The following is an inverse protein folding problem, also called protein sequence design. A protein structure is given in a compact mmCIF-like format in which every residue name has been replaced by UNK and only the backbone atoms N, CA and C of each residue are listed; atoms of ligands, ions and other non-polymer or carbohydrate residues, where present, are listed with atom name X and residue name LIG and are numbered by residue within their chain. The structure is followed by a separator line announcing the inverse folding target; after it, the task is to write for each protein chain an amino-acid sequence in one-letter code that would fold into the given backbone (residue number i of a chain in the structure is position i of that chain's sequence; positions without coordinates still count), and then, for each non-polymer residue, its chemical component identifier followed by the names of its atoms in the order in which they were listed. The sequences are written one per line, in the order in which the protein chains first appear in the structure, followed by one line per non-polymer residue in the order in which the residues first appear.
data_IF_725869761891
#
_entry.id   IF_725869761891
#
_cell.length_a   1.000
_cell.length_b   1.000
_cell.length_c   1.000
_cell.angle_alpha   90.00
_cell.angle_beta   90.00
_cell.angle_gamma   90.00
#
_symmetry.space_group_name_H-M   'P 1'
#
loop_
_entity.id
_entity.type
_entity.pdbx_description
1 polymer ?
#
# COMPACT_ATOMS: atom_id res chain seq x y z
N UNK A 1 -13.52 3.26 6.54
CA UNK A 1 -11.40 3.11 6.50
C UNK A 1 -11.18 2.10 7.43
N UNK A 2 -11.17 1.70 8.30
CA UNK A 2 -11.15 0.56 9.49
C UNK A 2 -11.75 -0.64 8.48
N UNK A 3 -12.13 -0.97 8.23
CA UNK A 3 -12.27 -2.86 7.48
C UNK A 3 -11.37 -2.61 5.88
N UNK A 4 -10.84 -1.43 5.40
CA UNK A 4 -9.98 -1.79 4.75
C UNK A 4 -8.65 -1.98 5.03
N UNK A 5 -8.20 -1.32 6.32
CA UNK A 5 -7.01 -1.03 7.00
C UNK A 5 -6.50 -2.58 7.67
N UNK A 6 -8.39 -3.47 8.20
CA UNK A 6 -8.10 -4.58 8.61
C UNK A 6 -7.89 -5.97 7.36
N UNK A 7 -8.49 -5.53 6.37
CA UNK A 7 -7.85 -6.74 4.87
C UNK A 7 -6.74 -5.99 4.73
N UNK A 8 -5.54 -5.04 4.89
CA UNK A 8 -4.30 -4.74 4.69
C UNK A 8 -3.93 -5.77 5.59
N UNK A 9 -4.03 -5.83 6.88
CA UNK A 9 -3.05 -6.10 7.70
C UNK A 9 -3.47 -8.07 7.72
N UNK A 10 -4.70 -8.55 7.38
CA UNK A 10 -5.41 -10.23 7.10
C UNK A 10 -3.92 -9.99 5.71
N UNK A 11 -4.14 -9.09 4.62
CA UNK A 11 -3.68 -10.17 3.11
C UNK A 11 -2.09 -9.80 3.54
N UNK A 12 -1.63 -8.94 4.18
CA UNK A 12 0.05 -8.81 4.48
C UNK A 12 0.92 -10.27 4.23
N UNK A 13 0.63 -11.03 5.11
CA UNK A 13 1.50 -12.12 5.03
C UNK A 13 1.79 -12.53 3.65
N UNK A 14 0.67 -13.13 3.49
CA UNK A 14 0.45 -13.85 2.38
C UNK A 14 0.79 -12.58 1.17
N UNK A 15 0.40 -11.33 1.08
CA UNK A 15 1.28 -11.05 -0.11
C UNK A 15 2.62 -10.97 0.14
N UNK A 16 3.25 -10.73 1.28
CA UNK A 16 5.37 -10.96 1.54
C UNK A 16 5.11 -12.59 0.55
N UNK A 17 5.03 -13.34 0.89
CA UNK A 17 4.76 -14.99 0.74
C UNK A 17 4.95 -15.23 -0.63
N UNK A 18 3.69 -14.03 -1.56
CA UNK A 18 3.79 -14.66 -3.16
C UNK A 18 3.15 -15.86 -3.37
N UNK A 19 2.56 -16.44 -2.54
CA UNK A 19 2.21 -17.95 -3.33
C UNK A 19 0.99 -18.06 -3.92
N UNK A 20 0.07 -17.23 -3.51
CA UNK A 20 -1.37 -16.76 -3.80
C UNK A 20 -1.30 -15.34 -4.39
N UNK A 21 -2.00 -14.86 -5.77
CA UNK A 21 -1.74 -13.88 -6.38
C UNK A 21 -3.17 -13.12 -5.88
N UNK A 22 -4.11 -14.11 -5.37
CA UNK A 22 -5.43 -13.23 -4.79
C UNK A 22 -5.09 -11.57 -3.69
N UNK A 23 -3.94 -12.92 -2.50
CA UNK A 23 -3.47 -11.87 -1.77
C UNK A 23 -3.01 -10.59 -2.17
N UNK A 24 -1.60 -10.41 -2.88
CA UNK A 24 -1.78 -8.95 -3.36
C UNK A 24 -2.75 -8.34 -4.35
N UNK A 25 -3.85 -8.84 -4.76
CA UNK A 25 -5.00 -8.43 -5.29
C UNK A 25 -5.70 -7.75 -4.68
N UNK A 26 -6.03 -8.08 -3.31
CA UNK A 26 -7.48 -7.94 -2.48
C UNK A 26 -6.87 -6.84 -1.29
N UNK A 27 -5.57 -7.15 -1.57
CA UNK A 27 -4.81 -5.96 -0.26
C UNK A 27 -4.49 -4.73 -1.16
N UNK A 28 -4.36 -4.80 -2.76
CA UNK A 28 -4.13 -3.40 -3.53
C UNK A 28 -5.52 -3.06 -4.12
N UNK A 29 -6.87 -3.75 -3.99
CA UNK A 29 -7.89 -3.17 -3.83
C UNK A 29 -8.51 -2.30 -2.13
N UNK A 30 -8.12 -3.08 -1.16
CA UNK A 30 -8.12 -2.20 0.23
C UNK A 30 -7.25 -1.46 -0.05
N UNK A 31 -6.03 -1.25 -0.07
CA UNK A 31 -5.34 -0.17 -0.45
C UNK A 31 -5.72 1.44 -1.34
N UNK A 32 -6.41 0.74 -2.47
CA UNK A 32 -7.05 1.81 -2.96
C UNK A 32 -8.00 2.37 -2.90
N UNK A 33 -8.79 1.48 -2.24
CA UNK A 33 -10.19 1.88 -1.37
C UNK A 33 -9.58 2.29 -0.26
N UNK A 34 -9.14 2.62 0.61
CA UNK A 34 -8.23 3.55 1.66
C UNK A 34 -8.06 4.75 0.91
N UNK A 35 -7.14 5.06 0.09
CA UNK A 35 -6.43 6.29 -0.44
C UNK A 35 -7.73 6.91 -0.71
N UNK A 36 -8.99 6.51 -1.59
CA UNK A 36 -9.85 6.81 -2.15
C UNK A 36 -10.68 7.93 -0.40
N UNK A 37 -10.85 6.49 0.20
CA UNK A 37 -11.81 7.09 1.29
C UNK A 37 -11.10 8.14 2.32
N UNK A 38 -10.07 8.51 2.35
CA UNK A 38 -8.80 9.27 2.80
C UNK A 38 -8.99 10.05 2.27
N UNK A 39 -8.94 10.41 0.63
CA UNK A 39 -8.93 12.09 0.19
C UNK A 39 -10.20 12.58 0.37
N UNK A 40 -11.70 11.77 0.34
CA UNK A 40 -12.89 12.42 0.55
C UNK A 40 -12.85 13.11 1.89
N UNK A 41 -12.47 12.01 2.82
CA UNK A 41 -12.72 12.81 4.25
C UNK A 41 -11.05 13.31 5.22
N UNK A 42 -10.44 14.10 3.72
CA UNK A 42 -9.40 14.70 4.20
C UNK A 42 -9.43 16.12 5.44
N UNK A 43 -10.70 16.64 5.39
CA UNK A 43 -10.80 17.57 5.82
C UNK A 43 -10.99 17.09 7.46
N UNK A 44 -11.21 16.12 7.77
CA UNK A 44 -11.63 14.99 9.12
C UNK A 44 -10.05 15.41 10.07
N UNK A 45 -9.21 15.18 9.11
CA UNK A 45 -7.73 14.79 9.53
C UNK A 45 -7.00 16.09 9.68
N UNK A 46 -5.63 16.15 11.42
CA UNK A 46 -5.26 17.07 11.49
C UNK A 46 -3.87 17.15 9.83
N UNK A 47 -3.67 18.32 9.07
CA UNK A 47 -3.12 18.08 8.51
C UNK A 47 -1.93 17.66 7.74
N UNK A 48 -1.18 17.78 9.01
CA UNK A 48 0.12 16.93 8.93
C UNK A 48 -0.18 15.28 9.29
N UNK A 49 -0.82 15.01 10.01
CA UNK A 49 -1.18 13.70 10.38
C UNK A 49 -1.64 13.10 8.80
N UNK A 50 -2.60 13.93 8.19
CA UNK A 50 -3.02 13.20 6.90
C UNK A 50 -2.13 13.06 5.77
N UNK A 51 -1.46 13.85 5.39
CA UNK A 51 -0.09 14.07 4.30
C UNK A 51 0.64 13.09 4.92
N UNK A 52 0.85 12.98 6.36
CA UNK A 52 2.18 11.74 6.20
C UNK A 52 1.34 10.33 6.18
N UNK A 53 0.20 10.01 6.57
CA UNK A 53 -0.61 8.88 6.44
C UNK A 53 -0.74 8.30 4.98
N UNK A 54 -1.94 9.50 4.46
CA UNK A 54 -1.68 9.61 2.78
C UNK A 54 -0.87 8.90 1.98
N UNK A 55 0.59 9.56 1.96
CA UNK A 55 1.50 9.60 1.36
C UNK A 55 2.27 8.35 1.30
N UNK A 56 1.74 7.52 2.78
CA UNK A 56 2.28 5.97 2.82
C UNK A 56 1.45 5.20 2.36
N UNK A 57 0.10 5.31 2.64
CA UNK A 57 -0.71 4.53 1.45
C UNK A 57 -0.72 4.55 0.49
N UNK A 58 -0.40 5.83 -0.38
CA UNK A 58 -0.11 6.07 -1.69
C UNK A 58 0.90 5.15 -2.02
N UNK A 59 2.35 4.92 -1.25
CA UNK A 59 3.32 4.89 -1.58
C UNK A 59 3.09 3.05 -1.68
N UNK A 60 2.68 2.65 -0.69
CA UNK A 60 1.66 0.89 -0.91
C UNK A 60 1.30 0.93 -1.62
N UNK A 61 0.17 1.57 -2.42
CA UNK A 61 -0.47 1.58 -3.39
C UNK A 61 -0.01 1.39 -4.61
N UNK A 62 1.51 2.01 -4.98
CA UNK A 62 1.68 2.22 -6.11
C UNK A 62 2.84 1.30 -6.04
N UNK A 63 3.10 0.65 -5.18
CA UNK A 63 4.40 -0.72 -5.48
C UNK A 63 3.69 -2.09 -5.62
N UNK A 64 2.41 -1.94 -4.46
CA UNK A 64 1.34 -3.36 -4.75
C UNK A 64 0.97 -3.22 -6.26
N UNK A 65 0.69 -2.22 -6.90
CA UNK A 65 -0.02 -2.01 -8.07
C UNK A 65 1.30 -2.14 -9.27
N UNK A 66 2.47 -1.76 -9.13
CA UNK A 66 3.63 -2.26 -10.39
C UNK A 66 3.32 -4.04 -10.52
N UNK A 67 3.56 -4.59 -9.36
CA UNK A 67 3.76 -6.54 -9.42
C UNK A 67 2.06 -6.41 -10.29
N UNK A 68 0.77 -6.39 -9.19
CA UNK A 68 -0.08 -6.93 -10.25
C UNK A 68 -0.41 -6.23 -11.44
N UNK A 69 -0.30 -5.28 -11.78
CA UNK A 69 -0.24 -4.80 -13.22
C UNK A 69 0.80 -5.35 -14.28
N UNK A 70 1.85 -6.22 -14.00
CA UNK A 70 2.82 -7.04 -14.59
C UNK A 70 2.16 -8.33 -14.54
N UNK A 71 1.72 -8.82 -13.24
CA UNK A 71 1.14 -10.29 -13.26
C UNK A 71 -0.15 -9.74 -14.20
N UNK A 72 -1.41 -9.22 -13.99
CA UNK A 72 -2.43 -9.34 -15.41
C UNK A 72 -1.78 -9.14 -17.16
N UNK A 73 -0.95 -8.10 -17.03
CA UNK A 73 -0.36 -8.30 -18.65
C UNK A 73 0.13 -9.71 -19.13
N UNK A 74 1.16 -10.37 -17.67
CA UNK A 74 1.74 -11.58 -18.06
C UNK A 74 0.88 -12.91 -18.33
N UNK A 75 -0.30 -12.76 -17.64
CA UNK A 75 -1.37 -13.35 -17.78
C UNK A 75 -2.39 -13.71 -19.28
N UNK A 76 -2.76 -12.15 -19.47
CA UNK A 76 -3.34 -11.99 -20.68
C UNK A 76 -2.45 -11.97 -21.76
N UNK A 77 -0.91 -12.33 -22.33
CA UNK A 77 -0.30 -12.84 -23.19
C UNK A 77 -0.06 -14.13 -23.19
N UNK A 78 0.04 -14.59 -22.37
CA UNK A 78 -0.20 -16.07 -21.89
C UNK A 78 -1.40 -16.60 -22.51
N UNK A 79 -2.11 -16.35 -21.96
CA UNK A 79 -3.52 -16.95 -22.70
C UNK A 79 -3.86 -16.63 -24.20
N UNK A 80 -3.01 -15.61 -24.58
CA UNK A 80 -3.21 -15.41 -26.44
C UNK A 80 -1.97 -16.26 -26.67
N UNK A 81 -1.10 -16.52 -26.28
CA UNK A 81 0.33 -16.88 -26.63
C UNK A 81 0.12 -18.26 -27.93
N UNK A 82 -0.55 -19.15 -27.79
CA UNK A 82 -0.72 -20.06 -28.81
C UNK A 82 -1.33 -19.77 -29.82
N UNK A 83 -2.30 -18.55 -29.68
CA UNK A 83 -2.87 -18.39 -30.74
C UNK A 83 -2.06 -17.51 -32.29
N UNK A 84 -1.07 -16.89 -31.65
CA UNK A 84 -0.49 -16.57 -32.19
C UNK A 84 -0.02 -17.26 -33.02
N UNK A 85 0.67 -16.69 -34.62
CA UNK A 85 1.94 -16.83 -35.67
C UNK A 85 2.85 -17.89 -35.19
N UNK A 86 3.41 -18.73 -35.62
CA UNK A 86 4.49 -19.41 -34.89
C UNK A 86 5.90 -18.73 -34.53
N UNK A 87 5.84 -17.86 -35.82
CA UNK A 87 7.17 -17.01 -35.84
C UNK A 87 7.19 -16.30 -35.28
N UNK A 88 6.10 -15.54 -34.62
CA UNK A 88 5.95 -14.35 -33.37
C UNK A 88 6.49 -15.27 -31.99
N UNK A 89 6.09 -16.62 -31.97
CA UNK A 89 5.68 -17.09 -30.61
C UNK A 89 7.22 -16.83 -29.71
N UNK A 90 8.76 -17.18 -30.60
CA UNK A 90 9.59 -16.97 -29.48
C UNK A 90 10.04 -15.45 -29.27
N UNK A 91 9.76 -14.27 -30.01
CA UNK A 91 10.03 -13.23 -29.41
C UNK A 91 8.83 -12.68 -28.50
N UNK A 92 7.71 -13.23 -28.35
CA UNK A 92 6.61 -12.83 -26.90
C UNK A 92 7.32 -13.90 -25.96
N UNK A 93 7.97 -14.80 -25.62
CA UNK A 93 8.31 -15.45 -24.90
C UNK A 93 9.79 -14.56 -24.22
N UNK A 94 10.74 -14.45 -24.77
CA UNK A 94 11.28 -13.50 -24.78
C UNK A 94 10.88 -12.22 -24.26
N UNK A 95 10.16 -11.56 -24.40
CA UNK A 95 9.47 -10.48 -23.72
C UNK A 95 9.04 -10.93 -22.41
N UNK A 96 7.94 -11.73 -22.28
CA UNK A 96 7.61 -12.72 -21.56
C UNK A 96 8.65 -13.00 -19.73
N UNK A 97 10.03 -13.11 -20.85
CA UNK A 97 10.78 -13.51 -19.68
C UNK A 97 11.81 -11.89 -18.70
N UNK A 98 11.57 -11.15 -19.98
CA UNK A 98 12.04 -9.64 -19.79
C UNK A 98 10.83 -9.14 -18.35
N UNK A 99 9.21 -8.91 -18.78
CA UNK A 99 8.69 -8.39 -18.16
C UNK A 99 8.53 -9.38 -16.97
N UNK A 100 9.03 -11.34 -16.61
CA UNK A 100 9.33 -11.28 -15.47
C UNK A 100 10.42 -11.39 -14.72
N UNK A 101 11.48 -10.45 -15.25
CA UNK A 101 12.39 -10.09 -14.11
C UNK A 101 12.26 -8.52 -14.00
N UNK A 102 11.50 -7.88 -14.64
CA UNK A 102 10.81 -6.35 -14.30
C UNK A 102 10.32 -6.07 -12.88
N UNK A 103 9.35 -7.28 -12.99
CA UNK A 103 8.25 -8.02 -12.12
C UNK A 103 9.11 -8.04 -10.40
N UNK A 104 9.97 -9.16 -10.31
CA UNK A 104 11.10 -9.28 -9.27
C UNK A 104 11.59 -8.02 -8.69
N UNK A 105 12.13 -7.25 -9.54
CA UNK A 105 12.73 -5.90 -9.05
C UNK A 105 11.23 -5.53 -8.34
N UNK A 106 10.24 -4.99 -9.19
CA UNK A 106 9.13 -4.54 -8.49
C UNK A 106 8.04 -4.82 -7.60
N UNK A 107 8.73 -6.69 -6.97
CA UNK A 107 8.04 -7.55 -6.30
C UNK A 107 9.11 -6.92 -4.91
N UNK A 108 10.59 -6.64 -5.32
CA UNK A 108 11.73 -6.41 -3.95
C UNK A 108 11.27 -5.19 -3.59
N UNK A 109 10.66 -4.14 -4.33
CA UNK A 109 10.30 -2.67 -4.19
C UNK A 109 9.27 -3.02 -3.10
N UNK A 110 8.18 -3.71 -4.06
CA UNK A 110 6.83 -4.06 -2.87
C UNK A 110 7.33 -4.53 -1.57
N UNK A 111 7.96 -5.57 -1.44
CA UNK A 111 8.43 -6.04 -0.19
C UNK A 111 9.09 -4.90 0.96
N UNK A 112 10.03 -3.95 0.06
CA UNK A 112 10.46 -2.85 1.25
C UNK A 112 9.33 -2.01 1.88
N UNK A 113 8.74 -1.72 0.51
CA UNK A 113 7.40 -0.85 1.38
C UNK A 113 6.67 -1.17 2.37
N UNK A 114 6.30 -2.81 2.17
CA UNK A 114 5.68 -3.58 3.11
C UNK A 114 6.28 -3.78 4.74
N UNK A 115 7.66 -3.75 4.27
CA UNK A 115 8.72 -3.90 5.73
C UNK A 115 8.74 -2.69 6.52
N UNK A 116 8.14 -1.14 6.01
CA UNK A 116 8.17 -0.37 6.12
C UNK A 116 7.26 -0.08 6.93
N UNK A 117 6.11 -0.51 6.10
CA UNK A 117 4.39 -0.54 6.99
C UNK A 117 4.38 -1.13 8.19
N UNK A 118 5.15 -2.12 8.37
CA UNK A 118 5.19 -2.86 9.32
C UNK A 118 6.38 -2.80 10.51
N UNK A 119 7.48 -1.55 10.00
CA UNK A 119 8.67 -1.17 11.22
C UNK A 119 8.10 -0.32 11.90
N UNK A 120 6.75 0.71 10.89
CA UNK A 120 6.14 2.10 11.21
C UNK A 120 4.74 1.63 12.16
N UNK A 121 4.96 0.67 12.37
CA UNK A 121 2.99 0.25 12.90
C UNK A 121 1.98 1.14 12.33
N UNK A 122 1.79 0.93 10.96
CA UNK A 122 1.25 2.12 9.97
C UNK A 122 -0.31 2.02 10.23
N UNK A 123 -0.43 0.35 10.41
CA UNK A 123 -1.67 -0.19 10.19
C UNK A 123 -2.47 -0.01 11.72
N UNK A 124 -1.70 0.29 12.50
CA UNK A 124 -2.36 0.74 14.05
C UNK A 124 -2.31 2.51 14.46
N UNK A 125 -0.91 2.85 13.36
CA UNK A 125 -1.37 4.31 13.71
C UNK A 125 -2.73 5.18 12.83
N UNK A 126 -2.73 4.18 11.77
CA UNK A 126 -4.27 3.99 10.77
C UNK A 126 -5.20 3.86 11.86
N UNK A 127 -5.46 2.76 12.48
CA UNK A 127 -6.55 2.80 13.23
C UNK A 127 -6.76 3.50 15.05
N UNK A 128 -5.70 4.34 14.66
CA UNK A 128 -5.48 4.95 16.46
C UNK A 128 -6.36 6.51 15.51
N UNK A 129 -6.00 6.88 14.47
CA UNK A 129 -6.38 8.01 14.18
C UNK A 129 -7.81 8.12 13.83
N UNK A 130 -7.87 6.87 13.02
CA UNK A 130 -9.57 6.41 12.57
C UNK A 130 -10.33 6.35 14.12
N UNK A 131 -9.85 6.09 15.07
CA UNK A 131 -10.97 5.96 15.88
C UNK A 131 -11.09 7.80 16.95
N UNK A 132 -9.67 8.58 16.63
CA UNK A 132 -9.91 9.80 17.05
C UNK A 132 -11.34 10.02 15.89
N UNK A 133 -10.99 10.18 14.86
CA UNK A 133 -11.79 11.02 14.35
C UNK A 133 -13.47 10.59 13.84
N UNK A 134 -13.65 9.04 14.44
CA UNK A 134 -14.69 8.82 14.72
C UNK A 134 -15.39 9.52 16.23
N UNK A 135 -14.61 9.99 16.87
CA UNK A 135 -15.50 10.80 18.18
C UNK A 135 -16.15 11.66 17.46
N UNK A 136 -17.36 11.56 17.88
CA UNK A 136 -18.72 12.87 17.88
C UNK A 136 -18.35 14.22 18.29
N UNK A 137 -17.14 14.28 19.51
CA UNK A 137 -16.64 15.19 20.19
C UNK A 137 -15.53 15.99 19.19
N UNK A 138 -15.00 15.50 18.29
CA UNK A 138 -14.24 15.60 17.41
C UNK A 138 -14.15 16.91 16.67
N UNK A 139 -13.61 18.02 16.82
CA UNK A 139 -14.05 19.78 16.33
C UNK A 139 -13.50 19.41 14.81
N UNK A 140 -14.54 19.26 14.41
CA UNK A 140 -14.80 19.67 12.47
C UNK A 140 -13.48 20.67 12.33
N UNK A 141 -13.36 21.42 12.78
CA UNK A 141 -12.83 22.70 12.68
C UNK A 141 -12.08 23.43 14.02
N UNK A 142 -10.58 22.99 13.79
CA UNK A 142 -9.38 23.15 14.04
C UNK A 142 -8.22 22.35 13.48
N UNK A 143 -8.08 22.17 12.37
CA UNK A 143 -6.71 21.53 11.82
C UNK A 143 -5.81 22.28 11.63
N UNK A 144 -5.65 23.05 12.37
CA UNK A 144 -4.23 23.95 12.23
C UNK A 144 -3.61 24.05 13.52
N UNK A 145 -4.47 23.83 14.94
CA UNK A 145 -3.85 23.99 16.42
C UNK A 145 -3.41 22.90 17.00
N UNK A 146 -3.19 21.63 16.58
CA UNK A 146 -2.85 20.66 17.36
C UNK A 146 -1.85 19.77 17.11
N UNK A 147 -0.35 20.34 16.65
CA UNK A 147 0.71 19.62 15.99
C UNK A 147 1.76 19.25 17.42
N UNK A 148 1.07 19.60 18.78
CA UNK A 148 1.93 19.69 19.53
C UNK A 148 2.15 18.04 20.52
N UNK A 149 0.68 17.79 20.51
CA UNK A 149 0.38 16.93 21.72
C UNK A 149 0.66 15.18 21.69
N UNK A 150 0.59 14.99 20.36
CA UNK A 150 0.44 13.75 19.99
C UNK A 150 2.34 13.54 19.93
N UNK A 151 3.15 14.21 19.69
CA UNK A 151 4.71 13.71 19.37
C UNK A 151 5.56 14.08 20.60
N UNK A 152 4.93 14.42 22.17
CA UNK A 152 5.87 14.28 23.26
C UNK A 152 5.27 12.78 24.09
N UNK A 153 4.40 11.61 24.12
CA UNK A 153 3.93 10.86 24.67
C UNK A 153 4.84 9.51 23.85
N UNK A 154 5.56 9.19 22.65
CA UNK A 154 5.74 8.15 22.00
C UNK A 154 7.60 8.24 21.56
N UNK A 155 8.16 8.98 21.86
CA UNK A 155 9.18 9.49 21.80
C UNK A 155 10.33 9.37 22.63
N UNK A 156 10.19 8.24 23.69
CA UNK A 156 11.55 7.49 24.36
C UNK A 156 12.40 6.52 23.91
N UNK A 157 12.75 7.33 22.78
CA UNK A 157 13.50 6.07 22.29
C UNK A 157 15.40 7.25 21.57
N UNK A 158 15.58 6.68 22.18
CA UNK A 158 17.35 7.81 22.62
C UNK A 158 18.39 7.17 21.50
N UNK A 159 18.02 8.33 20.48
CA UNK A 159 19.18 8.75 20.03
C UNK A 159 19.97 9.85 20.22
N UNK A 160 20.95 9.47 20.98
CA UNK A 160 21.97 10.12 21.57
C UNK A 160 23.40 10.31 20.09
N UNK A 161 23.73 11.57 19.82
CA UNK A 161 24.50 11.68 19.09
C UNK A 161 25.89 11.02 19.47
N UNK A 162 26.92 10.77 18.65
CA UNK A 162 28.49 10.20 18.59
C UNK A 162 28.85 9.54 17.09
#
# INVERSE_FOLDING_TARGET
MQAQNDKIIQHLPGTIKGEDPEELHDMRVATRRLRATMLVFHACFPGYTFAFLYRRVSDLTKALGSVRDMDVQREAVIRRRDALPEELRPDVDRWLDGLGVEREEARARMIEELEIWQERNLSERLAAVLQEVADPAFPVRDAANKAGRLMLNMGEGTFENG
#
